data_IF_613132796014
#
_entry.id   IF_613132796014
#
_cell.length_a   1.000
_cell.length_b   1.000
_cell.length_c   1.000
_cell.angle_alpha   90.00
_cell.angle_beta   90.00
_cell.angle_gamma   90.00
#
_symmetry.space_group_name_H-M   'P 1'
#
loop_
_entity.id
_entity.type
_entity.pdbx_description
1 polymer ?
#
# COMPACT_ATOMS: atom_id res chain seq x y z
N UNK A 1 9.49 8.97 41.48
CA UNK A 1 9.82 8.92 40.36
C UNK A 1 8.82 8.14 39.27
N UNK A 2 8.02 8.78 39.04
CA UNK A 2 6.72 8.74 38.01
C UNK A 2 7.52 8.31 36.74
N UNK A 3 7.63 6.80 36.09
CA UNK A 3 7.76 6.67 34.88
C UNK A 3 6.69 7.41 34.37
N UNK A 4 6.76 8.48 33.20
CA UNK A 4 5.57 8.42 32.73
C UNK A 4 5.58 7.50 31.49
N UNK A 5 4.71 6.35 31.32
CA UNK A 5 4.95 5.77 30.02
C UNK A 5 3.92 6.60 28.81
N UNK A 6 4.88 6.91 27.97
CA UNK A 6 4.12 7.53 26.85
C UNK A 6 3.40 6.40 26.33
N UNK A 7 2.48 6.08 26.00
CA UNK A 7 1.53 5.17 25.52
C UNK A 7 1.18 6.32 24.12
N UNK A 8 1.95 5.84 23.32
CA UNK A 8 1.56 6.21 21.49
C UNK A 8 0.28 6.43 20.80
N UNK A 9 -0.24 7.26 21.02
CA UNK A 9 -1.89 6.86 20.53
C UNK A 9 -1.92 6.27 19.45
N UNK A 10 -2.36 5.19 18.87
CA UNK A 10 -2.29 4.64 17.64
C UNK A 10 -2.98 5.65 17.15
N UNK A 11 -2.17 6.06 15.57
CA UNK A 11 -2.68 7.08 14.73
C UNK A 11 -2.81 6.07 13.71
N UNK A 12 -4.97 5.98 13.58
CA UNK A 12 -5.18 5.25 12.43
C UNK A 12 -5.44 6.32 10.90
N UNK A 13 -4.55 6.37 9.87
CA UNK A 13 -4.84 7.15 9.10
C UNK A 13 -6.24 7.19 8.31
N UNK A 14 -6.80 7.91 7.59
CA UNK A 14 -8.21 7.50 6.18
C UNK A 14 -6.61 7.01 5.01
N UNK A 15 -7.54 6.06 4.45
CA UNK A 15 -7.54 5.45 3.35
C UNK A 15 -8.15 5.64 2.39
N UNK A 16 -7.98 6.29 1.03
CA UNK A 16 -8.35 6.93 -0.05
C UNK A 16 -8.95 5.65 -0.33
N UNK A 17 -9.91 6.13 -1.42
CA UNK A 17 -11.38 5.21 -1.96
C UNK A 17 -11.21 5.36 -3.37
N UNK A 18 -10.22 4.26 -4.17
CA UNK A 18 -11.30 4.20 -6.01
C UNK A 18 -12.47 5.43 -6.09
N UNK A 19 -12.98 6.44 -6.72
CA UNK A 19 -12.30 6.85 -7.55
C UNK A 19 -11.31 8.23 -7.30
N UNK A 20 -10.72 8.30 -5.65
CA UNK A 20 -10.28 9.72 -5.80
C UNK A 20 -9.20 10.10 -6.43
N UNK A 21 -8.87 11.33 -7.27
CA UNK A 21 -7.57 11.28 -7.91
C UNK A 21 -6.32 11.56 -7.06
N UNK A 22 -6.67 11.55 -5.91
CA UNK A 22 -4.98 11.72 -5.28
C UNK A 22 -4.28 10.06 -5.42
N UNK A 23 -4.96 9.20 -5.87
CA UNK A 23 -4.15 7.90 -5.40
C UNK A 23 -3.45 7.80 -7.26
N UNK A 24 -3.70 9.18 -7.91
CA UNK A 24 -2.80 8.97 -9.19
C UNK A 24 -1.28 9.66 -9.38
N UNK A 25 -1.48 10.04 -7.84
CA UNK A 25 0.02 11.33 -7.67
C UNK A 25 1.18 10.26 -7.58
N UNK A 26 2.13 10.28 -8.38
CA UNK A 26 3.28 9.98 -8.56
C UNK A 26 4.03 10.38 -7.00
N UNK A 27 4.37 9.55 -6.83
CA UNK A 27 5.41 9.79 -5.26
C UNK A 27 6.77 10.20 -5.60
N UNK A 28 7.18 11.17 -4.68
CA UNK A 28 8.29 11.50 -4.41
C UNK A 28 9.21 10.51 -3.50
N UNK A 29 10.89 10.63 -4.20
CA UNK A 29 11.65 10.02 -3.19
C UNK A 29 11.73 10.49 -1.90
N UNK A 30 12.21 9.91 -0.92
CA UNK A 30 12.51 10.07 0.48
C UNK A 30 13.72 11.03 0.78
N UNK A 31 14.33 12.32 0.62
CA UNK A 31 15.75 12.69 1.00
C UNK A 31 16.33 12.34 1.86
N UNK A 32 15.48 12.20 3.08
CA UNK A 32 16.19 12.11 4.43
C UNK A 32 15.13 11.61 5.65
N UNK A 33 15.56 10.04 6.02
CA UNK A 33 14.32 9.31 6.76
C UNK A 33 14.55 10.07 8.02
N UNK A 34 13.20 11.10 8.65
CA UNK A 34 13.51 11.86 9.58
C UNK A 34 12.41 11.43 10.89
N UNK A 35 12.13 12.19 11.91
CA UNK A 35 10.99 11.48 12.68
C UNK A 35 10.00 11.70 11.72
N UNK A 36 9.45 12.59 11.28
CA UNK A 36 8.15 12.36 10.80
C UNK A 36 7.96 11.05 9.11
N UNK A 37 9.19 10.69 9.16
CA UNK A 37 9.07 9.76 8.31
C UNK A 37 8.90 8.30 8.79
N UNK A 38 9.91 7.93 10.12
CA UNK A 38 9.26 7.72 11.06
C UNK A 38 7.85 6.96 11.45
N UNK A 39 7.65 7.79 11.97
CA UNK A 39 6.17 8.21 12.70
C UNK A 39 5.26 7.87 11.17
N UNK A 40 5.30 8.37 9.66
CA UNK A 40 4.48 7.82 8.89
C UNK A 40 4.71 6.34 8.84
N UNK A 41 5.61 5.97 8.66
CA UNK A 41 5.82 4.34 9.10
C UNK A 41 5.30 3.80 10.18
N UNK A 42 5.53 4.02 11.37
CA UNK A 42 4.28 3.55 12.51
C UNK A 42 2.81 3.99 12.08
N UNK A 43 2.42 4.84 11.87
CA UNK A 43 0.77 5.38 11.47
C UNK A 43 0.06 4.60 10.33
N UNK A 44 1.78 4.02 9.43
CA UNK A 44 0.61 3.34 8.30
C UNK A 44 0.84 1.71 8.45
N UNK A 45 1.41 0.94 9.32
CA UNK A 45 1.63 0.06 9.66
C UNK A 45 0.06 -0.16 10.43
N UNK A 46 -0.12 0.65 11.76
CA UNK A 46 -1.30 0.83 12.42
C UNK A 46 -2.34 0.46 11.44
N UNK A 47 -2.38 1.56 10.64
CA UNK A 47 -3.47 1.95 9.54
C UNK A 47 -3.70 0.26 8.46
N UNK A 48 -2.59 -0.19 8.21
CA UNK A 48 -2.86 -1.46 7.36
C UNK A 48 -3.37 -2.61 8.48
N UNK A 49 -3.37 -2.68 9.72
CA UNK A 49 -3.54 -4.00 10.39
C UNK A 49 -5.01 -3.39 11.07
N UNK A 50 -4.82 -2.44 11.16
CA UNK A 50 -6.61 -2.31 11.41
C UNK A 50 -7.69 -2.43 10.35
N UNK A 51 -7.20 -2.35 9.25
CA UNK A 51 -8.23 -2.59 7.88
C UNK A 51 -8.14 -3.99 7.93
N UNK A 52 -7.24 -4.48 8.06
CA UNK A 52 -6.68 -6.15 7.77
C UNK A 52 -6.13 -6.48 6.27
N UNK A 53 -5.59 -5.37 6.34
CA UNK A 53 -4.58 -5.39 5.04
C UNK A 53 -3.53 -5.78 4.95
N UNK A 54 -2.46 -6.44 3.88
CA UNK A 54 -0.96 -7.35 3.68
C UNK A 54 -0.12 -5.95 3.23
N UNK A 55 -0.50 -4.91 2.88
CA UNK A 55 0.08 -3.64 2.34
C UNK A 55 -0.63 -2.71 2.49
N UNK A 56 0.50 -1.70 1.82
CA UNK A 56 -0.10 -0.08 2.17
C UNK A 56 1.47 0.66 1.59
N UNK A 57 0.72 1.57 0.70
CA UNK A 57 1.69 2.22 0.37
C UNK A 57 1.30 3.89 1.02
N UNK A 58 2.38 4.45 0.78
CA UNK A 58 1.78 6.17 1.44
C UNK A 58 0.84 7.05 0.59
N UNK A 59 1.10 6.71 -0.59
CA UNK A 59 -0.55 7.46 -1.44
C UNK A 59 -1.68 7.42 -1.05
N UNK A 60 -2.08 5.78 -0.74
CA UNK A 60 -3.03 5.64 -0.22
C UNK A 60 -3.63 5.73 0.92
N UNK A 61 -2.55 6.59 1.99
CA UNK A 61 -3.20 7.66 2.65
C UNK A 61 -3.13 9.23 2.43
N UNK A 62 -2.63 9.79 1.48
CA UNK A 62 -2.67 11.24 1.09
C UNK A 62 -1.03 11.75 1.24
N UNK A 63 -0.32 10.72 1.35
CA UNK A 63 1.29 10.98 1.25
C UNK A 63 1.80 10.57 0.24
N UNK A 64 2.33 11.37 -0.66
CA UNK A 64 2.92 11.16 -1.70
C UNK A 64 4.72 11.13 -1.85
N UNK A 65 5.08 9.91 -1.06
CA UNK A 65 6.78 9.91 -0.73
C UNK A 65 6.89 8.13 -1.28
N UNK A 66 7.93 7.80 -1.38
CA UNK A 66 8.28 7.02 -1.78
C UNK A 66 8.69 6.05 -0.73
N UNK A 67 7.13 5.39 0.11
CA UNK A 67 7.02 4.73 1.10
C UNK A 67 6.08 3.58 1.12
N UNK A 68 6.21 2.24 1.41
CA UNK A 68 5.80 1.27 1.17
C UNK A 68 5.92 0.54 2.95
N UNK A 69 4.52 0.15 3.75
CA UNK A 69 4.71 -1.69 4.57
C UNK A 69 4.05 -2.65 3.92
N UNK A 70 4.50 -3.71 4.21
CA UNK A 70 4.07 -5.25 4.03
C UNK A 70 4.24 -5.84 5.00
N UNK A 71 3.61 -6.62 5.46
CA UNK A 71 3.35 -7.86 6.43
C UNK A 71 2.15 -9.30 5.52
N UNK A 72 2.88 -10.41 5.27
CA UNK A 72 2.40 -11.15 4.72
C UNK A 72 1.92 -12.65 5.86
N UNK A 73 3.13 -12.37 7.25
CA UNK A 73 2.81 -13.27 8.34
C UNK A 73 1.16 -13.66 8.44
N UNK A 74 1.41 -15.09 8.74
CA UNK A 74 -0.13 -15.33 9.37
C UNK A 74 0.00 -14.55 10.34
N UNK A 75 0.62 -14.63 11.74
CA UNK A 75 0.56 -14.13 12.89
C UNK A 75 0.51 -12.63 12.79
N UNK A 76 0.72 -11.84 11.88
CA UNK A 76 0.82 -10.71 11.74
C UNK A 76 1.83 -9.78 12.90
N UNK A 77 2.67 -10.54 12.67
CA UNK A 77 3.82 -9.94 13.52
C UNK A 77 5.70 -9.97 12.90
N UNK A 78 5.27 -9.87 11.76
CA UNK A 78 6.58 -9.91 10.87
C UNK A 78 6.84 -8.57 9.31
N UNK A 79 6.51 -6.98 10.49
CA UNK A 79 6.22 -6.36 9.07
C UNK A 79 7.79 -5.90 8.78
N UNK A 80 7.50 -5.50 7.02
CA UNK A 80 8.54 -4.77 6.42
C UNK A 80 7.98 -3.60 5.66
N UNK A 81 9.82 -3.09 6.15
CA UNK A 81 9.28 -1.55 5.51
C UNK A 81 10.08 -1.51 4.38
N UNK A 82 9.51 -0.66 3.43
CA UNK A 82 10.69 -0.45 2.18
C UNK A 82 10.62 1.25 2.09
N UNK A 83 11.04 1.99 2.25
CA UNK A 83 11.79 3.27 1.72
C UNK A 83 12.52 3.52 0.77
N UNK A 84 12.31 4.19 -0.25
CA UNK A 84 12.54 4.48 -1.81
C UNK A 84 12.67 3.66 -2.68
N UNK A 85 12.06 2.15 -2.50
CA UNK A 85 11.89 1.02 -2.89
C UNK A 85 11.96 1.13 -4.28
N UNK A 86 12.61 0.43 -5.36
CA UNK A 86 13.06 0.26 -6.67
C UNK A 86 13.19 -1.55 -6.87
N UNK A 87 12.32 -1.98 -8.09
CA UNK A 87 12.41 -3.17 -8.35
C UNK A 87 13.36 -3.28 -9.78
N UNK A 88 14.77 -3.84 -9.23
CA UNK A 88 15.72 -3.81 -10.36
C UNK A 88 15.88 -4.75 -11.35
N UNK A 89 14.81 -5.91 -10.67
CA UNK A 89 14.73 -7.20 -11.77
C UNK A 89 13.20 -7.78 -11.85
N UNK A 90 13.07 -8.43 -12.75
CA UNK A 90 11.36 -9.19 -12.88
C UNK A 90 12.05 -10.55 -13.51
N UNK A 91 11.43 -11.87 -13.20
CA UNK A 91 11.76 -12.57 -14.08
C UNK A 91 10.17 -13.68 -13.69
N UNK A 92 9.93 -14.51 -14.72
CA UNK A 92 8.98 -15.71 -14.45
C UNK A 92 7.56 -14.46 -14.54
N UNK A 93 6.22 -15.34 -15.06
CA UNK A 93 5.02 -14.94 -14.84
C UNK A 93 4.15 -15.66 -14.16
N UNK A 94 3.28 -14.93 -13.17
CA UNK A 94 2.38 -15.42 -12.60
C UNK A 94 1.22 -14.75 -12.33
N UNK A 95 -0.49 -15.12 -12.00
CA UNK A 95 -1.43 -14.23 -11.73
C UNK A 95 -1.99 -14.46 -10.35
N UNK A 96 -2.68 -13.71 -9.81
CA UNK A 96 -3.00 -13.56 -8.44
C UNK A 96 -4.25 -13.10 -8.33
N UNK A 97 -5.07 -13.62 -7.37
CA UNK A 97 -6.57 -12.53 -7.38
C UNK A 97 -6.34 -11.66 -6.60
N UNK A 98 -6.32 -10.54 -6.85
CA UNK A 98 -5.69 -9.23 -6.18
C UNK A 98 -6.98 -8.58 -5.56
N UNK A 99 -7.26 -7.67 -4.04
CA UNK A 99 -7.60 -6.98 -4.07
C UNK A 99 -6.77 -6.05 -2.98
N UNK A 100 -7.38 -4.65 -3.08
CA UNK A 100 -6.85 -3.23 -2.29
C UNK A 100 -8.13 -2.65 -1.21
N UNK A 101 -6.97 -2.00 -0.25
CA UNK A 101 -7.89 -1.73 1.00
C UNK A 101 -8.32 -0.32 -0.19
N UNK A 102 -7.82 0.71 -1.66
CA UNK A 102 -8.01 1.72 -1.95
C UNK A 102 -9.31 1.55 -3.00
N UNK A 103 -10.04 0.01 -3.02
CA UNK A 103 -10.10 -0.76 -3.81
C UNK A 103 -11.32 -1.86 -3.19
N UNK A 104 -12.21 -1.37 -1.96
CA UNK A 104 -12.81 -2.22 -1.12
C UNK A 104 -13.78 -3.43 -1.85
N UNK A 105 -13.87 -4.58 -1.94
CA UNK A 105 -14.41 -5.45 -1.51
C UNK A 105 -14.43 -5.61 -3.49
N UNK A 106 -13.69 -5.27 -4.06
CA UNK A 106 -13.54 -5.60 -5.30
C UNK A 106 -12.44 -6.77 -5.59
N UNK A 107 -12.51 -8.14 -6.14
CA UNK A 107 -11.01 -8.54 -6.53
C UNK A 107 -11.18 -9.01 -7.94
N UNK A 108 -9.96 -8.95 -8.56
CA UNK A 108 -9.70 -9.36 -9.70
C UNK A 108 -8.36 -10.14 -10.14
N UNK A 109 -8.28 -11.09 -10.69
CA UNK A 109 -7.00 -11.66 -11.49
C UNK A 109 -5.75 -10.71 -12.32
N UNK A 110 -5.32 -10.80 -11.87
CA UNK A 110 -3.76 -9.69 -12.38
C UNK A 110 -2.46 -10.74 -12.46
N UNK A 111 -2.10 -10.18 -13.48
CA UNK A 111 -0.75 -10.93 -13.75
C UNK A 111 0.51 -10.19 -13.13
N UNK A 112 1.72 -11.10 -12.82
CA UNK A 112 2.53 -10.18 -12.29
C UNK A 112 3.85 -11.03 -12.84
N UNK A 113 5.05 -10.30 -12.62
CA UNK A 113 6.21 -11.32 -12.18
C UNK A 113 6.36 -12.11 -11.67
N UNK A 114 6.70 -13.30 -11.72
CA UNK A 114 6.66 -14.34 -10.63
C UNK A 114 8.07 -14.37 -9.65
N UNK A 115 8.78 -13.67 -9.77
CA UNK A 115 9.78 -13.16 -8.51
C UNK A 115 10.51 -11.80 -9.43
N UNK A 116 10.54 -10.73 -8.15
CA UNK A 116 11.33 -9.35 -8.86
C UNK A 116 12.22 -9.53 -7.39
N UNK A 117 13.21 -8.96 -7.27
CA UNK A 117 14.38 -7.99 -6.83
C UNK A 117 14.38 -6.54 -6.55
N UNK A 118 13.98 -6.31 -5.25
CA UNK A 118 13.83 -5.04 -4.45
C UNK A 118 14.64 -4.40 -4.36
N UNK A 119 15.23 -3.31 -4.51
CA UNK A 119 16.00 -2.57 -3.21
C UNK A 119 15.93 -1.43 -2.65
N UNK A 120 15.77 -1.01 -1.60
CA UNK A 120 15.25 -0.14 -0.94
C UNK A 120 15.87 0.06 0.68
N UNK A 121 15.27 1.33 1.42
CA UNK A 121 15.75 1.49 2.48
C UNK A 121 14.90 0.99 3.64
N UNK A 122 15.64 0.57 4.60
CA UNK A 122 15.06 0.12 5.93
C UNK A 122 14.37 1.33 6.81
N UNK A 123 14.15 1.18 8.00
CA UNK A 123 13.63 2.38 8.48
C UNK A 123 14.68 2.73 9.31
N UNK A 124 15.46 2.82 9.45
CA UNK A 124 16.98 3.53 9.77
C UNK A 124 18.01 3.84 8.79
N UNK A 125 17.05 3.65 7.67
CA UNK A 125 18.44 4.40 6.18
C UNK A 125 19.06 3.35 5.55
N UNK A 126 19.41 2.09 6.04
CA UNK A 126 20.30 1.00 5.54
C UNK A 126 19.34 0.77 4.65
N UNK A 127 20.02 0.77 3.09
CA UNK A 127 20.36 -0.16 2.08
C UNK A 127 20.29 -1.38 2.01
N UNK A 128 19.18 -2.13 1.26
CA UNK A 128 19.25 -3.36 1.41
C UNK A 128 18.92 -3.75 -0.04
N UNK A 129 19.02 -5.23 -0.32
CA UNK A 129 18.23 -6.10 -1.30
C UNK A 129 17.89 -7.19 -1.33
N UNK A 130 16.53 -7.49 -1.68
CA UNK A 130 15.53 -8.35 -1.24
C UNK A 130 15.02 -9.31 -2.56
N UNK A 131 15.59 -10.64 -2.83
CA UNK A 131 15.18 -10.67 -3.81
C UNK A 131 13.61 -12.16 -2.93
N UNK A 132 12.50 -11.79 -4.18
CA UNK A 132 10.96 -12.24 -3.73
C UNK A 132 10.44 -13.19 -4.79
N UNK A 133 9.67 -14.14 -4.00
CA UNK A 133 8.56 -14.62 -5.16
C UNK A 133 7.02 -15.04 -3.91
N UNK A 134 6.91 -15.64 -4.65
CA UNK A 134 5.19 -15.79 -3.95
C UNK A 134 4.38 -14.42 -3.69
N UNK A 135 3.61 -14.47 -2.88
CA UNK A 135 2.65 -13.64 -2.39
C UNK A 135 3.88 -11.89 -2.16
N UNK A 136 4.96 -12.40 -1.67
CA UNK A 136 5.80 -11.18 -1.42
C UNK A 136 5.83 -10.96 -3.01
N UNK A 137 6.55 -11.27 -3.41
CA UNK A 137 6.81 -10.72 -5.20
C UNK A 137 5.51 -9.67 -5.25
N UNK A 138 4.27 -10.68 -5.11
CA UNK A 138 2.94 -9.81 -5.89
C UNK A 138 2.59 -8.36 -5.00
N UNK A 139 2.57 -8.54 -3.88
CA UNK A 139 2.61 -7.21 -2.78
C UNK A 139 3.34 -6.41 -3.27
N UNK A 140 4.70 -6.52 -3.18
CA UNK A 140 5.39 -5.60 -3.79
C UNK A 140 5.27 -5.10 -4.95
N UNK A 141 5.11 -5.55 -6.00
CA UNK A 141 4.31 -4.88 -6.98
C UNK A 141 3.38 -4.05 -7.07
N UNK A 142 2.34 -4.79 -6.39
CA UNK A 142 1.30 -4.21 -5.87
C UNK A 142 1.63 -2.84 -5.48
N UNK A 143 2.13 -2.85 -4.25
CA UNK A 143 2.31 -1.46 -3.76
C UNK A 143 3.58 -0.36 -4.26
N UNK A 144 4.02 -1.02 -5.06
CA UNK A 144 5.16 -0.30 -5.77
C UNK A 144 4.60 0.95 -6.97
N UNK A 145 2.98 -0.27 -7.69
CA UNK A 145 2.56 0.85 -8.63
C UNK A 145 1.78 2.00 -7.94
N UNK A 146 1.38 2.10 -7.03
CA UNK A 146 0.61 2.87 -5.80
C UNK A 146 1.14 4.30 -6.08
N UNK A 147 3.25 3.42 -5.88
CA UNK A 147 3.90 5.10 -5.67
C UNK A 147 3.86 5.49 -7.31
N UNK A 148 3.56 5.11 -8.16
CA UNK A 148 3.11 5.31 -9.64
C UNK A 148 1.95 6.32 -10.02
N UNK A 149 1.33 5.95 -9.04
CA UNK A 149 -0.27 6.17 -9.53
C UNK A 149 -1.03 5.00 -10.08
N UNK A 150 -0.49 4.21 -9.96
CA UNK A 150 -1.73 2.58 -10.61
C UNK A 150 -2.09 2.20 -9.57
N UNK A 151 -3.17 1.12 -10.04
CA UNK A 151 -4.22 0.31 -9.38
C UNK A 151 -4.30 -0.50 -9.84
N UNK A 152 -4.31 -1.67 -9.40
CA UNK A 152 -4.83 -3.09 -9.76
C UNK A 152 -5.70 -3.09 -11.25
N UNK A 153 -6.74 -2.56 -11.22
CA UNK A 153 -7.52 -2.75 -11.37
C UNK A 153 -7.24 -1.99 -13.29
N UNK A 154 -6.03 -1.62 -12.90
CA UNK A 154 -5.50 -0.63 -14.36
C UNK A 154 -5.30 -1.64 -15.62
N UNK A 155 -4.88 -3.07 -14.86
CA UNK A 155 -4.67 -4.33 -15.82
C UNK A 155 -6.23 -5.16 -16.11
N UNK A 156 -7.37 -4.26 -15.66
CA UNK A 156 -8.84 -4.97 -16.12
C UNK A 156 -9.25 -4.33 -17.53
N UNK A 157 -9.79 -4.54 -18.16
CA UNK A 157 -10.29 -4.03 -19.32
C UNK A 157 -11.67 -2.95 -18.65
N UNK A 158 -11.16 -2.06 -19.91
CA UNK A 158 -12.15 -0.56 -19.43
C UNK A 158 -13.47 -1.11 -18.78
N UNK A 159 -14.31 -2.00 -19.10
CA UNK A 159 -15.76 -2.54 -19.19
C UNK A 159 -15.64 -2.52 -17.59
N UNK A 160 -14.84 -3.56 -17.65
CA UNK A 160 -14.90 -3.83 -15.74
C UNK A 160 -14.32 -2.89 -14.67
N UNK A 161 -13.35 -2.26 -15.13
CA UNK A 161 -12.69 -1.24 -13.94
C UNK A 161 -13.90 0.02 -14.22
N UNK A 162 -14.69 0.24 -14.92
CA UNK A 162 -16.00 1.15 -15.35
C UNK A 162 -16.94 0.67 -14.45
N UNK A 163 -17.24 -0.80 -14.33
CA UNK A 163 -18.49 -1.06 -13.14
C UNK A 163 -18.01 -0.59 -11.77
N UNK A 164 -16.62 -1.07 -11.72
CA UNK A 164 -16.04 -0.74 -10.47
C UNK A 164 -16.25 0.80 -9.89
N UNK A 165 -15.66 1.50 -10.67
CA UNK A 165 -16.04 2.94 -10.19
C UNK A 165 -17.25 3.48 -10.28
N UNK A 166 -18.46 2.69 -10.89
CA UNK A 166 -19.39 3.19 -11.00
C UNK A 166 -20.13 3.05 -9.26
N UNK A 167 -19.70 1.29 -9.18
CA UNK A 167 -20.50 0.81 -7.94
C UNK A 167 -19.91 1.40 -6.51
N UNK A 168 -18.64 2.01 -6.79
CA UNK A 168 -18.03 2.78 -5.47
C UNK A 168 -18.54 4.00 -5.57
N UNK A 169 -18.64 4.59 -6.59
CA UNK A 169 -19.35 6.20 -6.48
C UNK A 169 -20.61 6.18 -5.83
N UNK A 170 -21.74 5.16 -6.45
CA UNK A 170 -22.89 4.93 -5.77
C UNK A 170 -22.69 4.46 -4.01
N UNK A 171 -21.87 3.27 -3.60
CA UNK A 171 -21.80 3.44 -2.41
C UNK A 171 -21.27 4.67 -1.54
N UNK A 172 -20.45 5.41 -2.47
CA UNK A 172 -19.74 6.47 -1.76
C UNK A 172 -21.18 7.51 -1.02
N UNK A 173 -21.91 7.70 -2.21
CA UNK A 173 -23.23 8.64 -2.21
C UNK A 173 -24.21 8.43 -1.34
N UNK A 174 -24.53 7.06 -1.08
CA UNK A 174 -25.06 6.46 -0.37
C UNK A 174 -24.71 6.61 1.45
N UNK A 175 -23.30 6.28 1.63
CA UNK A 175 -22.85 6.76 2.52
C UNK A 175 -23.47 7.71 2.88
N UNK A 176 -22.62 8.90 2.12
CA UNK A 176 -23.09 10.57 2.24
C UNK A 176 -24.23 10.94 3.22
N UNK A 177 -25.26 10.41 2.54
CA UNK A 177 -27.04 10.22 2.80
C UNK A 177 -27.50 9.62 3.97
N UNK A 178 -26.35 8.50 4.49
CA UNK A 178 -26.84 8.28 5.50
C UNK A 178 -25.91 8.37 6.74
N UNK A 179 -25.20 9.91 6.37
CA UNK A 179 -24.52 10.74 7.83
C UNK A 179 -24.83 11.32 8.07
N UNK A 180 -25.88 11.90 7.50
CA UNK A 180 -26.89 13.33 7.86
C UNK A 180 -27.60 13.18 8.88
#
# INVERSE_FOLDING_TARGET
ETKHIFVGVMAVLQVLHFPDERLRTVAKPVDNITAEIQQLVTDMLDTMYDENGIGLAATQVDVHKRVVVIDISEDRNEPMVFINPEITSRSGETSYEEGCLSVPQNYAKVERAAEVTVKAQDRDGNWFELHADGLLAICLQHELDHLLGKLFIDYLSPLKRDRIRKKLEKEAKMAQRHAL
#
